data_IF_120278219656
#
_entry.id   IF_120278219656
#
_cell.length_a   1.000
_cell.length_b   1.000
_cell.length_c   1.000
_cell.angle_alpha   90.00
_cell.angle_beta   90.00
_cell.angle_gamma   90.00
#
_symmetry.space_group_name_H-M   'P 1'
#
loop_
_entity.id
_entity.type
_entity.pdbx_description
1 polymer ?
#
# COMPACT_ATOMS: atom_id res chain seq x y z
N UNK A 1 -16.09 14.10 -8.95
CA UNK A 1 -17.12 12.37 -8.76
C UNK A 1 -17.58 12.70 -7.16
N UNK A 2 -18.32 12.92 -7.02
CA UNK A 2 -19.36 12.81 -5.57
C UNK A 2 -18.65 11.75 -4.80
N UNK A 3 -18.03 11.95 -3.81
CA UNK A 3 -17.99 10.61 -2.43
C UNK A 3 -19.31 9.55 -2.58
N UNK A 4 -18.59 8.54 -2.85
CA UNK A 4 -20.19 7.62 -2.26
C UNK A 4 -19.81 7.35 -0.95
N UNK A 5 -21.23 7.28 -0.14
CA UNK A 5 -21.04 6.18 1.15
C UNK A 5 -20.05 5.73 1.65
N UNK A 6 -19.68 4.91 0.59
CA UNK A 6 -18.49 3.28 0.49
C UNK A 6 -17.61 4.25 0.42
N UNK A 7 -16.88 5.19 -0.22
CA UNK A 7 -15.61 6.31 0.34
C UNK A 7 -15.60 7.08 1.85
N UNK A 8 -16.62 7.53 2.30
CA UNK A 8 -16.69 7.76 3.71
C UNK A 8 -16.52 7.16 4.58
N UNK A 9 -17.11 5.73 4.84
CA UNK A 9 -17.06 4.73 5.26
C UNK A 9 -15.60 3.95 5.19
N UNK A 10 -14.96 3.85 4.46
CA UNK A 10 -13.67 3.50 4.21
C UNK A 10 -12.76 4.42 4.39
N UNK A 11 -12.52 6.19 4.54
CA UNK A 11 -11.48 6.91 4.91
C UNK A 11 -12.21 7.31 6.56
N UNK A 12 -13.01 6.72 7.18
CA UNK A 12 -13.28 6.62 8.45
C UNK A 12 -13.33 5.17 9.63
N UNK A 13 -12.96 4.27 8.50
CA UNK A 13 -13.03 2.95 9.35
C UNK A 13 -14.03 2.23 9.75
N UNK A 14 -15.14 2.71 9.24
CA UNK A 14 -16.88 2.61 9.74
C UNK A 14 -17.16 1.22 9.35
N UNK A 15 -16.01 0.15 10.13
CA UNK A 15 -16.08 -1.39 9.71
C UNK A 15 -17.14 -2.12 9.76
N UNK A 16 -18.11 -1.39 11.11
CA UNK A 16 -19.87 -2.12 10.82
C UNK A 16 -20.70 -1.44 9.97
N UNK A 17 -20.40 -0.57 8.70
CA UNK A 17 -21.25 -0.06 7.66
C UNK A 17 -20.61 -0.55 6.59
N UNK A 18 -19.56 -0.65 6.44
CA UNK A 18 -18.45 -1.21 5.16
C UNK A 18 -18.76 -2.69 4.31
N UNK A 19 -19.50 -3.59 5.31
CA UNK A 19 -20.00 -5.01 4.15
C UNK A 19 -20.87 -4.52 3.55
N UNK A 20 -22.28 -3.79 4.23
CA UNK A 20 -23.14 -3.51 3.82
C UNK A 20 -23.44 -3.16 2.35
N UNK A 21 -22.66 -1.86 2.35
CA UNK A 21 -22.19 -0.98 1.26
C UNK A 21 -21.57 -1.63 0.15
N UNK A 22 -20.07 -2.21 0.69
CA UNK A 22 -19.66 -2.82 -0.57
C UNK A 22 -19.86 -4.33 -0.96
N UNK A 23 -21.12 -4.96 -0.11
CA UNK A 23 -21.60 -6.27 -0.86
C UNK A 23 -23.06 -5.42 -2.11
N UNK A 24 -23.36 -4.31 -2.41
CA UNK A 24 -23.98 -3.91 -3.26
C UNK A 24 -23.48 -4.23 -4.75
N UNK A 25 -24.38 -4.99 -5.71
CA UNK A 25 -24.40 -5.46 -6.73
C UNK A 25 -23.53 -4.77 -7.67
N UNK A 26 -23.84 -2.89 -7.78
CA UNK A 26 -23.81 -2.17 -8.23
C UNK A 26 -22.30 -1.32 -7.93
N UNK A 27 -21.95 -1.61 -6.52
CA UNK A 27 -20.43 -0.87 -6.44
C UNK A 27 -19.14 -1.66 -6.64
N UNK A 28 -18.03 -1.00 -7.49
CA UNK A 28 -16.75 -1.12 -7.31
C UNK A 28 -15.92 -0.62 -6.71
N UNK A 29 -15.26 -1.34 -6.00
CA UNK A 29 -14.03 -0.96 -5.68
C UNK A 29 -13.05 0.15 -6.38
N UNK A 30 -13.06 1.25 -6.38
CA UNK A 30 -11.79 2.30 -7.28
C UNK A 30 -10.90 2.83 -6.26
N UNK A 31 -9.66 3.22 -7.22
CA UNK A 31 -8.71 3.57 -6.59
C UNK A 31 -8.84 4.42 -5.55
N UNK A 32 -9.93 5.72 -5.17
CA UNK A 32 -10.48 6.24 -4.62
C UNK A 32 -11.11 6.05 -3.56
N UNK A 33 -11.46 4.94 -3.26
CA UNK A 33 -12.23 4.28 -2.23
C UNK A 33 -11.11 3.59 -1.22
N UNK A 34 -9.71 3.22 -1.87
CA UNK A 34 -8.49 2.02 -2.03
C UNK A 34 -7.91 3.45 -1.34
N UNK A 35 -7.28 4.39 -1.75
CA UNK A 35 -6.48 5.85 -1.22
C UNK A 35 -7.73 5.85 0.25
N UNK A 36 -9.09 6.23 0.04
CA UNK A 36 -9.18 6.61 1.35
C UNK A 36 -9.17 5.42 2.64
N UNK A 37 -9.25 4.33 2.07
CA UNK A 37 -9.04 3.24 3.24
C UNK A 37 -7.62 3.26 3.83
N UNK A 38 -6.52 3.56 2.79
CA UNK A 38 -5.29 3.42 3.30
C UNK A 38 -4.85 4.86 4.32
N UNK A 39 -5.51 5.85 4.39
CA UNK A 39 -5.47 7.15 4.67
C UNK A 39 -5.88 6.85 6.59
N UNK A 40 -6.29 5.80 7.30
CA UNK A 40 -6.60 5.85 8.33
C UNK A 40 -6.18 5.04 9.42
N UNK A 41 -5.87 5.19 10.61
CA UNK A 41 -5.44 4.14 11.59
C UNK A 41 -5.87 2.52 11.49
N UNK A 42 -7.52 2.70 10.97
CA UNK A 42 -7.97 1.34 10.56
C UNK A 42 -7.92 0.92 9.63
N UNK A 43 -6.84 1.20 8.63
CA UNK A 43 -6.98 1.37 6.94
C UNK A 43 -6.44 -0.34 6.90
N UNK A 44 -5.51 -1.13 7.52
CA UNK A 44 -5.34 -2.13 7.59
C UNK A 44 -6.26 -2.68 7.55
N UNK A 45 -7.57 -2.95 8.69
CA UNK A 45 -8.49 -3.27 8.63
C UNK A 45 -9.67 -3.57 7.69
N UNK A 46 -9.59 -1.94 7.28
CA UNK A 46 -10.65 -1.95 6.13
C UNK A 46 -10.54 -2.38 4.50
N UNK A 47 -9.21 -2.38 4.32
CA UNK A 47 -8.48 -3.09 3.44
C UNK A 47 -8.09 -4.69 3.21
N UNK A 48 -8.44 -5.30 4.32
CA UNK A 48 -8.51 -6.59 4.62
C UNK A 48 -9.94 -7.08 3.94
N UNK A 49 -10.94 -6.34 4.97
CA UNK A 49 -12.58 -6.43 4.56
C UNK A 49 -12.59 -6.30 3.02
N UNK A 50 -12.30 -5.53 2.27
CA UNK A 50 -12.12 -5.49 0.90
C UNK A 50 -11.48 -6.20 0.07
N UNK A 51 -10.35 -6.86 0.28
CA UNK A 51 -9.68 -8.17 -0.32
C UNK A 51 -10.32 -9.62 0.17
N UNK A 52 -11.08 -9.89 1.38
CA UNK A 52 -11.99 -10.87 1.37
C UNK A 52 -13.21 -10.72 0.93
N UNK A 53 -13.92 -9.72 0.53
CA UNK A 53 -15.66 -9.36 -0.07
C UNK A 53 -14.93 -9.70 -1.64
N UNK A 54 -14.02 -8.89 -2.27
CA UNK A 54 -13.56 -8.31 -3.91
C UNK A 54 -12.42 -8.92 -4.10
N UNK A 55 -11.54 -9.44 -3.67
CA UNK A 55 -10.16 -9.92 -3.75
C UNK A 55 -9.78 -9.86 -5.67
N UNK A 56 -10.70 -10.33 -5.77
CA UNK A 56 -11.09 -10.96 -7.60
C UNK A 56 -11.46 -9.67 -8.11
N UNK A 57 -11.89 -8.74 -7.82
CA UNK A 57 -12.20 -7.18 -8.68
C UNK A 57 -11.49 -5.88 -8.10
N UNK A 58 -10.44 -6.19 -7.11
CA UNK A 58 -9.88 -5.61 -6.61
C UNK A 58 -8.07 -5.28 -7.21
N UNK A 59 -7.89 -4.10 -8.04
CA UNK A 59 -6.68 -3.92 -8.93
C UNK A 59 -5.98 -3.20 -8.08
N UNK A 60 -4.87 -3.22 -7.85
CA UNK A 60 -3.87 -2.18 -7.12
C UNK A 60 -2.98 -1.70 -7.82
N UNK A 61 -3.50 -0.33 -8.28
CA UNK A 61 -3.09 0.60 -9.08
C UNK A 61 -1.52 0.95 -8.35
N UNK A 62 -0.85 1.67 -9.74
CA UNK A 62 0.56 2.63 -9.42
C UNK A 62 0.11 3.49 -7.74
N UNK A 63 -0.73 4.08 -8.12
CA UNK A 63 -1.11 5.13 -7.16
C UNK A 63 -1.63 4.94 -6.04
N UNK A 64 -2.42 3.60 -5.90
CA UNK A 64 -2.89 3.03 -4.80
C UNK A 64 -1.69 2.22 -3.87
N UNK A 65 -0.73 1.53 -4.40
CA UNK A 65 0.69 1.11 -4.12
C UNK A 65 1.27 2.50 -3.96
N UNK A 66 1.88 3.54 -4.44
CA UNK A 66 2.75 4.44 -3.75
C UNK A 66 2.03 4.96 -2.24
N UNK A 67 0.58 4.98 -1.93
CA UNK A 67 -0.27 5.36 -1.39
C UNK A 67 0.20 4.73 0.00
N UNK A 68 0.53 2.94 -0.21
CA UNK A 68 0.23 2.13 0.52
C UNK A 68 2.04 2.22 0.81
N UNK A 69 2.46 2.36 0.16
CA UNK A 69 3.83 2.24 0.78
C UNK A 69 4.58 3.82 1.21
N UNK A 70 3.77 4.85 0.97
CA UNK A 70 4.29 5.83 1.57
C UNK A 70 3.05 6.12 3.45
N UNK A 71 2.60 5.39 3.83
CA UNK A 71 1.63 5.21 5.03
C UNK A 71 2.73 4.97 5.81
N UNK A 72 2.70 5.93 7.17
CA UNK A 72 4.14 5.45 7.49
C UNK A 72 3.39 4.96 9.12
N UNK A 73 2.20 4.49 8.73
CA UNK A 73 1.79 3.53 10.70
C UNK A 73 1.20 2.51 10.30
N UNK A 74 0.70 2.16 8.64
CA UNK A 74 -0.20 1.19 8.33
C UNK A 74 0.78 0.38 7.07
N UNK A 75 1.82 1.29 6.18
CA UNK A 75 1.80 0.82 5.51
C UNK A 75 2.27 -0.50 4.96
N UNK A 76 3.47 -1.13 6.16
CA UNK A 76 3.79 -2.62 6.27
C UNK A 76 2.76 -3.73 6.47
N UNK A 77 1.74 -3.44 7.15
CA UNK A 77 0.75 -4.41 7.23
C UNK A 77 -0.22 -4.23 6.51
N UNK A 78 -0.09 -2.99 5.64
CA UNK A 78 -1.02 -3.30 4.12
C UNK A 78 -0.34 -4.03 3.16
N UNK A 79 1.00 -3.57 3.18
CA UNK A 79 1.88 -3.98 1.84
C UNK A 79 1.96 -5.80 2.08
N UNK A 80 2.35 -6.18 3.32
CA UNK A 80 2.02 -7.49 3.46
C UNK A 80 0.59 -8.03 2.94
N UNK A 81 -0.54 -7.92 3.81
CA UNK A 81 -1.60 -8.32 3.05
C UNK A 81 -1.49 -8.20 1.65
N UNK A 82 -1.82 -7.16 0.71
CA UNK A 82 -1.51 -7.16 -0.42
C UNK A 82 -0.67 -7.85 -1.14
N UNK A 83 0.27 -8.28 -0.86
CA UNK A 83 1.56 -9.01 -1.46
C UNK A 83 0.87 -10.97 -1.18
N UNK A 84 0.57 -11.01 0.27
CA UNK A 84 -0.20 -12.50 0.38
C UNK A 84 -1.58 -12.69 -0.24
N UNK A 85 -2.19 -11.66 -0.31
CA UNK A 85 -3.50 -12.12 -1.16
C UNK A 85 -3.51 -11.62 -2.43
N UNK A 86 -2.87 -10.86 -3.43
CA UNK A 86 -3.04 -10.63 -4.76
C UNK A 86 -1.62 -10.70 -5.52
N UNK A 87 -0.38 -11.22 -5.23
CA UNK A 87 0.26 -11.89 -5.23
C UNK A 87 1.12 -11.34 -6.55
N UNK A 88 0.77 -11.38 -7.62
CA UNK A 88 1.23 -11.29 -8.82
C UNK A 88 0.82 -9.80 -9.21
N UNK A 89 -0.79 -9.79 -8.98
CA UNK A 89 -1.36 -8.80 -9.50
C UNK A 89 -0.79 -6.91 -9.02
N UNK A 90 0.54 -7.42 -7.89
CA UNK A 90 0.86 -5.73 -7.45
C UNK A 90 2.27 -5.67 -8.21
N UNK A 91 1.94 -4.27 -9.10
CA UNK A 91 3.29 -4.29 -9.39
C UNK A 91 3.90 -3.45 -8.39
N UNK A 92 5.41 -3.88 -7.92
CA UNK A 92 6.09 -3.15 -7.91
C UNK A 92 6.76 -2.34 -8.96
N UNK A 93 6.47 -1.41 -8.88
CA UNK A 93 7.24 -0.01 -9.82
C UNK A 93 8.05 1.08 -9.43
N UNK A 94 9.33 1.73 -9.69
CA UNK A 94 10.15 2.47 -9.22
C UNK A 94 9.39 3.78 -8.54
N UNK A 95 8.13 3.80 -8.79
CA UNK A 95 7.74 5.04 -7.87
C UNK A 95 7.04 4.60 -6.57
N UNK A 96 7.12 3.35 -6.57
CA UNK A 96 6.04 2.66 -5.05
C UNK A 96 7.75 2.54 -4.55
N UNK A 97 8.62 1.90 -5.40
CA UNK A 97 9.61 1.56 -4.22
C UNK A 97 10.26 3.30 -3.75
N UNK A 98 10.52 4.34 -4.73
CA UNK A 98 10.84 5.90 -4.21
C UNK A 98 10.20 5.91 -3.01
N UNK A 99 8.92 5.65 -3.14
CA UNK A 99 7.52 5.60 -2.42
C UNK A 99 8.44 5.14 -0.60
N UNK A 100 8.66 3.99 -0.96
CA UNK A 100 9.09 3.23 0.54
C UNK A 100 10.04 4.03 1.13
N UNK A 101 11.15 4.22 0.42
CA UNK A 101 12.46 4.41 0.50
C UNK A 101 12.38 6.08 1.43
N UNK A 102 11.32 7.14 0.79
CA UNK A 102 10.78 8.37 1.36
C UNK A 102 10.54 8.20 2.61
N UNK A 103 9.91 6.90 3.38
CA UNK A 103 8.91 6.67 4.44
C UNK A 103 9.23 6.39 5.67
N UNK A 104 9.79 7.30 6.64
CA UNK A 104 10.86 7.52 7.39
C UNK A 104 9.82 6.05 8.75
N UNK A 105 8.45 5.80 8.52
CA UNK A 105 7.95 5.66 9.46
C UNK A 105 7.67 3.84 9.14
N UNK A 106 7.28 3.35 7.97
CA UNK A 106 7.36 2.19 8.08
C UNK A 106 8.26 1.57 6.41
N UNK A 107 9.13 2.34 6.13
CA UNK A 107 10.01 2.27 4.74
C UNK A 107 10.65 1.17 5.26
N UNK A 108 11.72 1.37 5.68
CA UNK A 108 12.56 0.17 6.29
C UNK A 108 12.12 -1.21 6.28
N UNK A 109 11.12 -1.52 7.04
CA UNK A 109 10.13 -2.42 7.11
C UNK A 109 9.72 -3.11 5.65
N UNK A 110 8.76 -2.49 4.94
CA UNK A 110 8.28 -2.43 3.47
C UNK A 110 9.43 -3.19 2.68
N UNK A 111 10.75 -1.74 2.59
CA UNK A 111 11.55 -2.26 2.02
C UNK A 111 12.67 -3.81 1.63
N UNK A 112 12.65 -4.32 3.30
CA UNK A 112 12.75 -5.72 3.72
C UNK A 112 11.91 -6.59 2.57
N UNK A 113 10.37 -6.42 3.73
CA UNK A 113 9.49 -7.61 3.04
C UNK A 113 9.46 -7.14 1.21
N UNK A 114 9.49 -6.28 0.73
CA UNK A 114 9.83 -6.26 -0.85
C UNK A 114 11.20 -6.84 -1.63
N UNK A 115 12.03 -6.89 -1.15
CA UNK A 115 13.28 -7.59 -0.96
C UNK A 115 13.05 -8.95 -0.83
N UNK A 116 12.40 -9.47 0.30
CA UNK A 116 12.62 -11.01 0.27
C UNK A 116 11.52 -11.25 -0.27
N UNK A 117 10.40 -10.72 -0.44
CA UNK A 117 9.68 -11.62 -1.50
C UNK A 117 8.86 -11.25 -2.88
N UNK A 118 9.71 -10.33 -3.53
CA UNK A 118 9.83 -9.55 -4.90
C UNK A 118 11.14 -8.91 -5.47
N UNK A 119 12.10 -9.66 -4.85
CA UNK A 119 13.81 -9.02 -5.36
C UNK A 119 13.80 -9.04 -6.75
N UNK A 120 13.38 -9.64 -7.72
CA UNK A 120 13.43 -9.59 -8.98
C UNK A 120 12.39 -8.72 -9.99
N UNK A 121 11.52 -8.10 -8.50
CA UNK A 121 10.57 -7.35 -9.64
C UNK A 121 11.42 -5.61 -9.01
N UNK A 122 12.47 -5.60 -8.07
CA UNK A 122 12.99 -4.44 -8.13
C UNK A 122 14.08 -4.39 -8.87
N UNK A 123 14.19 -2.94 -9.58
CA UNK A 123 15.36 -2.54 -9.99
C UNK A 123 16.00 -1.20 -8.98
N UNK A 124 17.47 -1.77 -8.62
CA UNK A 124 17.70 -0.27 -7.63
C UNK A 124 18.33 0.66 -8.74
N UNK A 125 17.52 1.51 -9.14
CA UNK A 125 18.05 2.43 -9.83
C UNK A 125 18.72 3.40 -8.88
N UNK A 126 19.18 4.34 -9.90
CA UNK A 126 20.14 5.62 -9.46
C UNK A 126 19.31 6.36 -8.73
N UNK A 127 18.10 6.87 -9.24
CA UNK A 127 17.03 7.68 -8.60
C UNK A 127 16.15 6.73 -7.13
N UNK A 128 16.17 5.83 -7.05
CA UNK A 128 15.91 4.93 -5.98
C UNK A 128 17.07 5.58 -4.96
N UNK A 129 18.28 4.96 -5.31
CA UNK A 129 19.07 5.47 -4.17
C UNK A 129 19.45 6.93 -3.72
N UNK A 130 19.17 7.47 -4.70
CA UNK A 130 18.94 9.24 -4.66
C UNK A 130 17.85 9.39 -3.12
N UNK A 131 16.78 8.52 -3.81
CA UNK A 131 15.28 8.89 -2.68
C UNK A 131 15.51 7.99 -0.99
N UNK A 132 16.75 7.42 -1.17
CA UNK A 132 17.38 5.82 -0.03
C UNK A 132 18.23 7.20 0.89
N UNK A 133 19.01 7.93 -0.19
CA UNK A 133 20.16 8.35 0.68
C UNK A 133 19.58 10.19 1.06
N UNK A 134 18.63 10.35 0.47
CA UNK A 134 18.01 11.39 1.04
C UNK A 134 16.68 11.42 2.02
N UNK A 135 16.94 10.35 3.09
CA UNK A 135 16.07 10.11 3.67
C UNK A 135 16.68 10.19 5.28
N UNK A 136 17.36 11.49 5.84
CA UNK A 136 17.81 11.28 7.07
C UNK A 136 17.46 10.44 8.02
N UNK A 137 16.52 10.50 8.21
CA UNK A 137 16.15 9.00 9.26
C UNK A 137 16.70 7.29 9.34
N UNK A 138 15.96 7.09 8.01
CA UNK A 138 16.03 5.55 7.97
C UNK A 138 17.07 5.35 6.83
N UNK A 139 17.67 6.49 5.98
CA UNK A 139 18.70 5.90 4.42
C UNK A 139 19.30 4.93 4.99
N UNK A 140 20.22 5.41 5.69
CA UNK A 140 21.52 4.56 6.16
C UNK A 140 21.15 2.95 5.96
N UNK A 141 20.45 2.92 6.93
CA UNK A 141 19.35 1.73 7.37
C UNK A 141 19.18 0.71 6.17
N UNK A 142 18.27 1.60 5.39
CA UNK A 142 18.02 0.91 3.55
C UNK A 142 19.39 0.89 2.93
N UNK A 143 20.19 1.64 2.96
CA UNK A 143 21.54 1.60 2.09
C UNK A 143 22.33 0.01 2.49
N UNK A 144 22.32 -0.17 3.72
CA UNK A 144 22.81 -1.50 4.28
C UNK A 144 21.98 -2.82 3.52
N UNK A 145 20.50 -2.62 4.02
CA UNK A 145 20.07 -3.55 2.98
C UNK A 145 19.67 -4.31 1.32
N UNK A 146 19.94 -2.89 0.79
CA UNK A 146 20.69 -2.77 -0.08
C UNK A 146 22.08 -3.25 -1.16
N UNK A 147 22.79 -3.50 0.03
CA UNK A 147 24.05 -3.89 0.14
C UNK A 147 24.41 -5.73 0.39
N UNK A 148 23.30 -6.20 0.85
CA UNK A 148 23.37 -7.75 0.79
C UNK A 148 22.92 -8.66 -0.10
#
# INVERSE_FOLDING_TARGET
>A
MGRTALHVAARHGSLAVLPVLANQSDVKITDDIMKAAVGDYKGGKVMTLFLDWRGGDVKITDEVGKKVAGNPTNGKEIMTLLLERLGCNIKVTDDVVKSVARNSGCGKGIMTLLLERRSGDIEITNDVVKAVVGNDIIGDEIVVILLK
#
